data_IF_852676738431
#
_entry.id   IF_852676738431
#
_cell.length_a   1.000
_cell.length_b   1.000
_cell.length_c   1.000
_cell.angle_alpha   90.00
_cell.angle_beta   90.00
_cell.angle_gamma   90.00
#
_symmetry.space_group_name_H-M   'P 1'
#
loop_
_entity.id
_entity.type
_entity.pdbx_description
1 polymer ?
#
# COMPACT_ATOMS: atom_id res chain seq x y z
N UNK A 1 -10.56 10.22 19.17
CA UNK A 1 -10.80 11.56 18.43
C UNK A 1 -11.70 10.95 17.31
N UNK A 2 -12.91 12.23 16.52
CA UNK A 2 -13.22 11.56 15.94
C UNK A 2 -12.65 11.32 14.65
N UNK A 3 -13.01 10.13 13.97
CA UNK A 3 -12.40 10.31 12.70
C UNK A 3 -13.31 11.28 11.64
N UNK A 4 -12.33 11.69 10.71
CA UNK A 4 -12.94 13.26 10.03
C UNK A 4 -12.30 12.43 8.28
N UNK A 5 -10.87 11.66 8.25
CA UNK A 5 -10.63 11.34 6.97
C UNK A 5 -10.05 9.82 6.54
N UNK A 6 -10.16 9.02 5.61
CA UNK A 6 -10.18 8.01 5.33
C UNK A 6 -9.19 7.95 4.34
N UNK A 7 -7.64 7.16 4.64
CA UNK A 7 -6.97 7.26 4.04
C UNK A 7 -5.96 5.75 3.79
N UNK A 8 -5.61 5.30 2.19
CA UNK A 8 -5.11 4.56 2.30
C UNK A 8 -3.71 4.16 1.53
N UNK A 9 -2.82 3.76 1.44
CA UNK A 9 -0.91 3.76 1.19
C UNK A 9 -1.29 3.92 -0.11
N UNK A 10 -1.59 3.47 -0.92
CA UNK A 10 -1.30 3.64 -2.88
C UNK A 10 -1.89 5.32 -2.97
N UNK A 11 -3.38 5.70 -2.03
CA UNK A 11 -3.11 7.50 -2.23
C UNK A 11 -2.13 7.93 -2.11
N UNK A 12 -1.64 7.54 -0.45
CA UNK A 12 -0.68 8.30 0.08
C UNK A 12 0.69 8.49 -0.61
N UNK A 13 1.27 7.43 -0.87
CA UNK A 13 2.26 6.91 -1.92
C UNK A 13 2.23 8.03 -3.72
N UNK A 14 0.98 8.49 -4.16
CA UNK A 14 0.32 9.07 -5.14
C UNK A 14 1.24 10.59 -4.55
N UNK A 15 0.57 10.98 -3.41
CA UNK A 15 0.44 12.31 -2.82
C UNK A 15 2.47 12.26 -2.78
N UNK A 16 3.42 11.36 -1.89
CA UNK A 16 4.52 11.27 -1.83
C UNK A 16 4.99 11.65 -3.14
N UNK A 17 4.35 11.51 -4.20
CA UNK A 17 5.25 11.69 -5.92
C UNK A 17 4.89 12.87 -5.79
N UNK A 18 3.77 13.71 -6.05
CA UNK A 18 3.65 14.82 -6.17
C UNK A 18 4.30 15.63 -5.17
N UNK A 19 4.33 15.45 -3.92
CA UNK A 19 5.44 16.20 -2.96
C UNK A 19 6.63 16.69 -3.41
N UNK A 20 7.20 15.53 -4.02
CA UNK A 20 8.64 15.52 -4.36
C UNK A 20 9.17 16.12 -5.29
N UNK A 21 7.89 16.57 -6.33
CA UNK A 21 8.31 17.46 -7.10
C UNK A 21 8.60 16.81 -8.40
N UNK A 22 7.69 14.99 -8.67
CA UNK A 22 7.91 14.50 -10.04
C UNK A 22 6.91 14.81 -10.72
N UNK A 23 6.66 14.23 -11.91
CA UNK A 23 6.13 14.45 -12.70
C UNK A 23 4.13 14.19 -12.97
N UNK A 24 3.92 14.73 -11.69
CA UNK A 24 2.57 14.33 -11.18
C UNK A 24 2.36 15.75 -10.95
N UNK A 25 1.17 16.53 -11.48
CA UNK A 25 0.19 17.87 -11.50
C UNK A 25 -0.43 17.50 -10.26
N UNK A 26 -0.93 18.60 -9.89
CA UNK A 26 -1.69 18.99 -8.97
C UNK A 26 -3.33 17.76 -9.30
N UNK A 27 -3.93 18.40 -10.70
CA UNK A 27 -4.83 17.75 -11.87
C UNK A 27 -4.88 16.53 -11.48
N UNK A 28 -3.70 15.67 -11.72
CA UNK A 28 -3.84 14.25 -12.07
C UNK A 28 -3.96 13.64 -10.51
N UNK A 29 -3.48 14.12 -9.40
CA UNK A 29 -3.58 13.60 -8.21
C UNK A 29 -5.29 13.86 -7.25
N UNK A 30 -5.75 15.32 -8.01
CA UNK A 30 -6.98 15.03 -7.76
C UNK A 30 -7.93 14.22 -8.52
N UNK A 31 -7.57 13.59 -9.50
CA UNK A 31 -7.99 12.53 -10.30
C UNK A 31 -8.06 10.89 -9.52
N UNK A 32 -7.18 10.84 -9.24
CA UNK A 32 -6.57 9.87 -8.47
C UNK A 32 -7.08 9.54 -7.22
N UNK A 33 -7.06 10.92 -6.63
CA UNK A 33 -8.08 11.18 -5.24
C UNK A 33 -9.71 10.96 -5.23
N UNK A 34 -10.03 10.63 -6.81
CA UNK A 34 -11.47 11.09 -7.34
C UNK A 34 -11.58 9.74 -7.65
N UNK A 35 -11.16 9.14 -8.16
CA UNK A 35 -10.55 7.81 -8.77
C UNK A 35 -11.02 7.64 -9.79
N UNK A 36 -10.64 8.46 -11.00
CA UNK A 36 -10.80 8.44 -12.01
C UNK A 36 -9.87 7.19 -12.94
N UNK A 37 -11.00 6.70 -13.57
CA UNK A 37 -10.72 5.05 -14.26
C UNK A 37 -9.81 5.71 -15.21
N UNK A 38 -8.43 5.14 -14.90
CA UNK A 38 -6.90 5.03 -15.96
C UNK A 38 -7.16 3.54 -16.77
N UNK A 39 -6.87 3.57 -17.72
CA UNK A 39 -6.58 2.16 -18.70
C UNK A 39 -5.43 1.71 -17.44
N UNK A 40 -5.82 0.13 -17.48
CA UNK A 40 -4.62 -1.19 -16.79
C UNK A 40 -3.67 -0.90 -17.82
N UNK A 41 -2.26 -0.67 -17.76
CA UNK A 41 -1.19 -0.56 -18.44
C UNK A 41 -0.86 -2.67 -18.56
N UNK A 42 -0.04 -2.81 -18.97
CA UNK A 42 0.29 -4.54 -19.24
C UNK A 42 1.53 -4.51 -18.28
N UNK A 43 2.04 -3.32 -17.53
CA UNK A 43 3.27 -3.83 -16.79
C UNK A 43 2.31 -3.90 -14.74
N UNK A 44 0.94 -3.09 -14.50
CA UNK A 44 0.30 -3.31 -13.68
C UNK A 44 -0.57 -4.71 -13.98
N UNK A 45 -0.94 -5.63 -15.28
CA UNK A 45 -1.70 -6.67 -15.77
C UNK A 45 -0.62 -7.54 -15.04
N UNK A 46 0.71 -7.45 -15.31
CA UNK A 46 1.79 -8.34 -15.32
C UNK A 46 2.01 -8.56 -13.82
N UNK A 47 2.12 -7.46 -13.42
CA UNK A 47 2.14 -7.50 -11.64
C UNK A 47 0.85 -8.60 -10.63
N UNK A 48 -0.53 -7.93 -11.42
CA UNK A 48 -1.97 -8.45 -10.55
C UNK A 48 -1.37 -9.90 -10.83
N UNK A 49 -1.08 -10.43 -12.16
CA UNK A 49 -0.72 -11.84 -12.48
C UNK A 49 0.17 -12.74 -11.75
N UNK A 50 1.32 -12.00 -11.54
CA UNK A 50 2.41 -12.25 -10.90
C UNK A 50 2.13 -12.97 -9.60
N UNK A 51 1.52 -11.89 -8.73
CA UNK A 51 0.89 -11.61 -7.45
C UNK A 51 -0.03 -13.40 -7.36
N UNK A 52 -1.03 -13.32 -8.08
CA UNK A 52 -1.92 -14.86 -8.01
C UNK A 52 -1.18 -15.34 -8.65
N UNK A 53 0.14 -15.75 -9.34
CA UNK A 53 0.61 -16.90 -9.45
C UNK A 53 1.71 -17.39 -8.28
N UNK A 54 2.44 -16.17 -7.36
CA UNK A 54 2.95 -16.82 -6.13
C UNK A 54 1.84 -17.27 -5.14
N UNK A 55 0.53 -16.54 -5.03
CA UNK A 55 0.00 -16.67 -3.94
C UNK A 55 -1.08 -18.06 -4.20
N UNK A 56 -1.55 -18.14 -5.46
CA UNK A 56 -2.83 -19.13 -6.00
C UNK A 56 -2.11 -20.71 -6.28
N UNK A 57 -0.66 -20.26 -7.04
CA UNK A 57 -0.47 -21.12 -7.90
C UNK A 57 -1.41 -21.18 -8.97
N UNK A 58 -1.47 -19.74 -10.09
CA UNK A 58 -2.38 -19.66 -11.08
C UNK A 58 -1.79 -18.97 -12.10
N UNK A 59 -1.56 -19.53 -13.64
CA UNK A 59 -0.89 -19.14 -14.87
C UNK A 59 1.05 -19.02 -14.62
N UNK A 60 1.55 -20.03 -13.91
CA UNK A 60 2.57 -19.88 -13.12
C UNK A 60 3.46 -20.08 -14.62
N UNK A 61 3.17 -20.57 -15.33
CA UNK A 61 4.08 -20.91 -16.92
C UNK A 61 4.52 -19.72 -17.67
N UNK A 62 3.71 -18.89 -17.06
CA UNK A 62 3.74 -17.26 -17.64
C UNK A 62 5.08 -16.64 -17.33
N UNK A 63 5.55 -17.01 -16.51
CA UNK A 63 6.49 -16.40 -15.23
C UNK A 63 8.18 -17.66 -15.39
N UNK A 64 9.49 -17.19 -15.10
CA UNK A 64 10.84 -17.37 -15.15
C UNK A 64 10.23 -18.74 -13.49
N UNK A 65 10.28 -20.24 -13.98
CA UNK A 65 10.55 -20.90 -12.57
C UNK A 65 11.50 -20.71 -11.75
N UNK A 66 12.26 -20.02 -11.82
CA UNK A 66 13.32 -19.81 -10.51
C UNK A 66 13.13 -18.33 -10.21
N UNK A 67 12.62 -17.79 -11.03
CA UNK A 67 12.02 -16.22 -10.03
C UNK A 67 10.49 -16.70 -8.78
N UNK A 68 9.76 -17.67 -9.88
CA UNK A 68 8.64 -17.76 -8.44
C UNK A 68 8.97 -18.84 -7.97
N UNK A 69 10.02 -19.51 -7.36
CA UNK A 69 10.70 -20.70 -6.73
C UNK A 69 11.24 -20.06 -5.66
N UNK A 70 11.96 -18.37 -6.25
CA UNK A 70 12.87 -17.97 -5.12
C UNK A 70 11.77 -16.59 -4.13
N UNK A 71 11.04 -15.97 -4.52
CA UNK A 71 9.85 -15.71 -4.17
C UNK A 71 9.11 -16.44 -3.11
N UNK A 72 8.93 -17.52 -3.69
CA UNK A 72 8.27 -18.47 -2.78
C UNK A 72 8.69 -18.88 -1.47
N UNK A 73 10.54 -18.82 -1.89
CA UNK A 73 11.52 -19.20 -0.61
C UNK A 73 11.09 -17.99 0.34
N UNK A 74 10.82 -16.90 0.02
CA UNK A 74 10.68 -15.79 1.00
C UNK A 74 9.43 -15.06 1.74
N UNK A 75 8.47 -15.94 1.29
CA UNK A 75 7.01 -16.02 1.93
C UNK A 75 6.89 -16.25 3.31
N UNK A 76 6.05 -15.95 4.40
CA UNK A 76 6.07 -16.52 5.49
C UNK A 76 5.84 -17.47 5.38
N UNK A 77 6.64 -18.82 6.66
CA UNK A 77 6.44 -20.37 7.16
C UNK A 77 5.95 -19.76 8.53
N UNK A 78 4.71 -20.49 8.86
CA UNK A 78 3.69 -20.64 8.34
C UNK A 78 2.90 -19.11 7.22
N UNK A 79 2.28 -19.39 6.05
CA UNK A 79 1.73 -18.14 5.55
C UNK A 79 0.42 -18.68 6.89
N UNK A 80 -0.04 -17.34 7.48
CA UNK A 80 -1.21 -17.40 8.66
C UNK A 80 -2.53 -16.86 7.65
N UNK A 81 -2.21 -15.63 7.14
CA UNK A 81 -3.50 -15.35 5.88
C UNK A 81 -3.21 -14.19 5.30
N UNK A 82 -3.60 -14.13 4.24
CA UNK A 82 -3.69 -13.48 3.08
C UNK A 82 -4.72 -12.43 2.38
N UNK A 83 -4.28 -11.23 1.81
CA UNK A 83 -5.51 -10.63 1.76
C UNK A 83 -5.90 -9.57 3.03
N UNK A 84 -4.75 -9.13 3.81
CA UNK A 84 -5.51 -9.39 5.27
C UNK A 84 -5.93 -7.89 5.33
N UNK A 85 -7.29 -7.47 4.97
CA UNK A 85 -7.77 -6.02 5.74
C UNK A 85 -6.91 -5.50 6.95
N UNK A 86 -6.08 -4.39 7.26
CA UNK A 86 -5.71 -3.95 8.67
C UNK A 86 -6.32 -2.47 8.51
N UNK A 87 -6.51 -1.88 9.71
CA UNK A 87 -6.92 -0.47 10.14
C UNK A 87 -6.10 0.34 11.14
N UNK A 88 -5.80 1.28 11.29
CA UNK A 88 -4.86 2.17 12.56
C UNK A 88 -5.57 3.23 12.21
N UNK A 89 -5.95 4.06 13.49
CA UNK A 89 -6.58 5.21 13.59
C UNK A 89 -5.22 6.61 13.75
N UNK A 90 -4.91 7.08 13.32
CA UNK A 90 -3.89 8.51 13.38
C UNK A 90 -4.37 9.93 13.19
N UNK A 91 -4.62 10.02 14.32
CA UNK A 91 -5.14 11.23 15.11
C UNK A 91 -6.95 11.17 14.71
N UNK A 92 -7.39 12.42 13.30
CA UNK A 92 -8.59 12.41 13.06
C UNK A 92 -8.55 11.48 11.17
N UNK A 93 -7.67 10.43 11.55
CA UNK A 93 -7.92 9.96 10.30
C UNK A 93 -7.70 8.15 10.53
N UNK A 94 -8.69 7.50 9.84
CA UNK A 94 -8.48 6.32 9.69
C UNK A 94 -7.35 5.84 8.62
N UNK A 95 -6.08 5.34 8.68
CA UNK A 95 -5.22 4.96 7.78
C UNK A 95 -5.85 3.22 7.88
N UNK A 96 -6.08 3.35 6.74
CA UNK A 96 -6.58 1.54 6.18
C UNK A 96 -6.00 0.74 4.54
N UNK A 97 -6.07 -0.67 4.85
CA UNK A 97 -5.05 -1.18 3.35
C UNK A 97 -5.51 -2.57 3.44
N UNK A 98 -5.53 -3.37 2.58
CA UNK A 98 -4.62 -4.73 2.62
C UNK A 98 -3.25 -5.04 2.23
N UNK A 99 -3.03 -5.81 3.71
CA UNK A 99 -1.35 -6.73 2.70
C UNK A 99 -1.88 -7.83 2.17
N UNK A 100 -0.89 -7.79 1.04
CA UNK A 100 -0.65 -9.52 0.82
C UNK A 100 -0.87 -10.27 1.38
N UNK A 101 0.36 -10.54 2.60
CA UNK A 101 0.67 -11.75 2.97
C UNK A 101 0.87 -11.60 4.33
N UNK A 102 0.22 -12.27 5.60
CA UNK A 102 0.97 -12.19 7.01
C UNK A 102 1.55 -13.58 7.16
N UNK A 103 2.53 -13.88 8.02
CA UNK A 103 2.92 -14.75 9.07
C UNK A 103 2.58 -14.58 10.83
N UNK A 104 3.15 -15.15 11.50
CA UNK A 104 3.59 -15.39 13.09
C UNK A 104 4.13 -13.84 13.33
N UNK A 105 4.97 -13.30 13.14
CA UNK A 105 6.07 -12.41 12.96
C UNK A 105 6.27 -11.25 11.83
N UNK A 106 6.20 -11.47 10.84
CA UNK A 106 5.91 -10.79 9.50
C UNK A 106 5.22 -10.74 8.61
N UNK A 107 4.58 -9.50 8.29
CA UNK A 107 3.86 -9.00 6.79
C UNK A 107 4.31 -8.87 6.03
N UNK A 108 4.03 -9.60 4.40
CA UNK A 108 4.94 -9.61 2.88
C UNK A 108 3.80 -8.83 2.29
N UNK A 109 4.59 -8.18 1.29
CA UNK A 109 3.85 -7.70 0.57
C UNK A 109 4.75 -7.80 -1.16
N UNK A 110 3.83 -7.94 -1.87
CA UNK A 110 4.78 -8.75 -3.15
C UNK A 110 5.23 -7.11 -4.16
N UNK A 111 5.99 -7.04 -4.57
CA UNK A 111 6.22 -5.96 -5.84
C UNK A 111 6.67 -6.25 -7.11
N UNK A 112 5.88 -5.35 -8.28
CA UNK A 112 6.66 -5.95 -9.30
C UNK A 112 7.45 -4.62 -9.94
N UNK A 113 8.33 -4.78 -10.49
CA UNK A 113 8.85 -3.09 -11.31
C UNK A 113 9.88 -3.66 -12.21
N UNK A 114 10.10 -2.82 -13.34
CA UNK A 114 10.62 -2.51 -14.41
C UNK A 114 12.10 -2.34 -14.31
N UNK A 115 12.54 -1.69 -13.31
CA UNK A 115 14.19 -2.04 -12.74
C UNK A 115 13.70 -1.67 -11.34
N UNK A 116 14.58 -2.46 -10.40
CA UNK A 116 15.04 -2.19 -8.60
C UNK A 116 15.66 -1.01 -8.56
N UNK A 117 15.56 -0.63 -7.64
CA UNK A 117 16.51 0.91 -6.48
C UNK A 117 16.57 0.45 -5.41
N UNK A 118 17.42 0.34 -4.95
CA UNK A 118 17.67 0.03 -3.74
C UNK A 118 17.00 1.00 -2.75
N UNK A 119 16.32 0.90 -1.88
CA UNK A 119 15.63 1.80 -0.43
C UNK A 119 14.37 2.16 -1.52
N UNK A 120 13.96 1.71 -2.09
CA UNK A 120 12.67 2.27 -2.82
C UNK A 120 11.26 2.29 -1.94
N UNK A 121 11.50 1.44 -0.68
CA UNK A 121 10.24 1.00 -0.38
C UNK A 121 10.74 1.72 1.08
N UNK A 122 11.75 2.52 1.27
CA UNK A 122 11.90 3.25 2.82
C UNK A 122 10.78 3.98 3.18
N UNK A 123 10.09 4.83 2.09
CA UNK A 123 9.34 5.55 2.87
C UNK A 123 8.12 5.26 2.26
N UNK A 124 7.71 4.29 1.92
CA UNK A 124 5.99 3.79 1.67
C UNK A 124 5.20 3.84 2.79
N UNK A 125 4.20 4.60 2.40
CA UNK A 125 2.90 4.18 3.55
C UNK A 125 2.60 3.13 3.81
N UNK A 126 2.76 1.47 3.02
CA UNK A 126 2.77 0.37 3.74
C UNK A 126 3.36 0.31 4.78
N UNK A 127 4.40 0.64 4.87
CA UNK A 127 5.11 0.60 6.72
C UNK A 127 4.45 0.92 7.75
N UNK A 128 3.40 1.85 7.37
CA UNK A 128 2.28 1.97 8.69
C UNK A 128 1.38 0.63 9.20
N UNK A 129 1.16 -0.45 7.89
CA UNK A 129 0.55 -1.70 8.06
C UNK A 129 1.35 -1.97 9.55
N UNK A 130 2.34 -2.00 10.23
CA UNK A 130 2.81 -2.54 11.23
C UNK A 130 2.42 -2.08 12.36
N UNK A 131 2.01 -0.81 12.64
CA UNK A 131 1.22 -0.02 13.74
C UNK A 131 -0.40 -0.66 13.62
N UNK A 132 -0.89 -0.96 12.43
CA UNK A 132 -2.09 -1.50 12.42
C UNK A 132 -1.86 -3.45 12.47
N UNK A 133 -0.96 -3.59 12.54
CA UNK A 133 -0.79 -5.38 12.80
C UNK A 133 0.13 -5.75 13.96
N UNK A 134 0.81 -4.57 14.51
CA UNK A 134 1.33 -4.76 16.20
C UNK A 134 0.56 -5.57 17.10
N UNK A 135 -0.58 -5.57 17.19
CA UNK A 135 -1.23 -6.77 18.13
C UNK A 135 -1.84 -8.33 17.21
N UNK A 136 -1.08 -8.48 16.35
CA UNK A 136 -1.40 -9.80 15.69
C UNK A 136 0.18 -10.21 16.32
N UNK A 137 1.00 -9.75 16.53
CA UNK A 137 2.58 -9.92 17.17
C UNK A 137 3.49 -9.47 15.72
N UNK A 138 2.66 -8.75 14.45
CA UNK A 138 3.82 -8.93 13.37
C UNK A 138 4.58 -7.48 13.90
N UNK A 139 6.37 -7.40 13.66
CA UNK A 139 6.86 -6.65 14.08
C UNK A 139 7.89 -6.26 12.77
N UNK A 140 7.42 -7.06 11.32
CA UNK A 140 8.46 -6.66 10.40
C UNK A 140 7.61 -6.99 9.16
N UNK A 141 8.09 -5.62 8.39
CA UNK A 141 7.22 -5.57 6.87
C UNK A 141 8.40 -5.38 6.42
N UNK A 142 7.83 -6.80 4.90
CA UNK A 142 8.98 -7.07 4.05
C UNK A 142 8.17 -6.98 2.53
N UNK A 143 9.09 -5.95 1.80
CA UNK A 143 9.07 -6.16 0.35
C UNK A 143 9.55 -6.71 -0.15
N UNK A 144 9.04 -7.83 -1.06
CA UNK A 144 9.27 -8.90 -1.99
C UNK A 144 9.46 -8.70 -3.20
N UNK A 145 10.47 -8.60 -3.56
CA UNK A 145 10.17 -7.59 -4.64
C UNK A 145 10.83 -8.20 -5.95
N UNK A 146 10.39 -8.26 -7.45
CA UNK A 146 11.22 -8.50 -8.72
C UNK A 146 10.76 -7.95 -9.47
N UNK A 147 11.93 -7.44 -10.40
CA UNK A 147 12.02 -6.96 -11.60
C UNK A 147 11.99 -7.77 -12.61
N UNK A 148 11.63 -9.06 -12.40
CA UNK A 148 12.00 -10.54 -13.91
C UNK A 148 12.80 -10.74 -14.44
N UNK A 149 14.36 -9.86 -14.11
CA UNK A 149 15.68 -10.85 -13.95
C UNK A 149 15.98 -11.22 -12.71
N UNK A 150 15.51 -10.85 -11.31
CA UNK A 150 15.87 -10.75 -10.26
C UNK A 150 15.19 -10.70 -8.96
N UNK A 151 15.06 -11.08 -7.88
CA UNK A 151 14.64 -11.07 -6.97
C UNK A 151 15.24 -10.68 -5.42
N UNK A 152 14.59 -9.44 -4.99
CA UNK A 152 15.35 -8.43 -3.68
C UNK A 152 14.14 -8.42 -2.49
N UNK A 153 14.73 -7.93 -1.58
CA UNK A 153 13.94 -8.05 -0.75
C UNK A 153 14.56 -6.37 0.14
N UNK A 154 13.37 -5.98 0.73
CA UNK A 154 13.49 -4.92 1.66
C UNK A 154 12.54 -5.13 2.82
N UNK A 155 13.19 -4.96 4.28
CA UNK A 155 12.86 -5.15 5.22
C UNK A 155 12.71 -4.06 6.36
N UNK A 156 11.60 -3.84 6.90
CA UNK A 156 11.50 -2.84 7.47
C UNK A 156 10.90 -3.02 8.76
N UNK A 157 11.62 -2.94 10.14
CA UNK A 157 10.72 -2.84 11.44
C UNK A 157 9.41 -2.53 11.98
N UNK A 158 8.74 -2.53 13.37
CA UNK A 158 8.33 -1.68 13.71
C UNK A 158 8.78 -0.26 14.85
N UNK A 159 9.56 -0.47 14.91
CA UNK A 159 10.99 0.97 15.03
C UNK A 159 11.05 1.86 13.68
N UNK A 160 11.33 1.50 12.62
CA UNK A 160 11.70 2.28 11.69
C UNK A 160 10.79 3.35 11.49
N UNK A 161 11.86 4.78 11.54
CA UNK A 161 10.91 6.09 11.58
C UNK A 161 10.08 6.49 10.74
N UNK A 162 9.00 6.70 10.90
CA UNK A 162 7.46 6.76 10.14
C UNK A 162 7.10 8.67 10.41
N UNK A 163 7.77 9.59 10.80
CA UNK A 163 8.20 10.55 10.44
C UNK A 163 7.29 11.60 9.56
N UNK A 164 8.13 11.08 8.66
CA UNK A 164 7.81 11.85 7.25
C UNK A 164 6.53 10.91 6.80
N UNK A 165 6.07 9.69 7.15
CA UNK A 165 5.09 9.43 6.23
C UNK A 165 3.61 10.17 7.26
N UNK A 166 4.00 10.43 8.87
CA UNK A 166 2.84 11.33 9.54
C UNK A 166 2.96 12.65 9.40
N UNK A 167 3.71 13.61 8.55
CA UNK A 167 3.79 14.69 7.93
C UNK A 167 3.09 14.72 6.59
N UNK A 168 3.40 13.53 6.06
CA UNK A 168 2.64 13.57 4.55
C UNK A 168 1.31 13.75 4.71
N UNK A 169 1.04 12.39 5.72
CA UNK A 169 -0.84 12.57 6.13
C UNK A 169 -0.64 13.79 6.78
N UNK A 170 -0.49 14.90 7.43
CA UNK A 170 -0.66 16.09 7.56
C UNK A 170 -0.48 17.23 6.39
N UNK A 171 0.13 16.91 5.58
CA UNK A 171 -0.16 17.74 4.48
C UNK A 171 -1.10 17.71 3.27
N UNK A 172 -1.14 15.64 3.46
CA UNK A 172 -2.40 15.70 2.38
C UNK A 172 -3.68 16.43 2.91
N UNK A 173 -3.98 15.95 4.34
CA UNK A 173 -4.99 16.82 5.10
C UNK A 173 -5.44 18.54 4.31
N UNK A 174 -4.11 19.00 4.49
CA UNK A 174 -3.96 20.52 4.21
C UNK A 174 -4.42 20.99 2.33
N UNK A 175 -3.66 19.95 1.17
CA UNK A 175 -4.09 19.83 0.51
C UNK A 175 -5.74 19.22 0.21
N UNK A 176 -6.25 18.47 0.85
CA UNK A 176 -7.68 17.82 1.05
C UNK A 176 -8.64 19.14 0.91
N UNK A 177 -8.50 19.98 2.28
CA UNK A 177 -9.00 21.16 1.74
C UNK A 177 -8.88 22.23 1.29
N UNK A 178 -7.45 22.35 1.11
CA UNK A 178 -7.96 23.50 0.49
C UNK A 178 -8.30 23.24 -1.26
N UNK A 179 -8.66 21.98 -1.66
CA UNK A 179 -9.20 21.49 -2.98
C UNK A 179 -10.24 21.05 -2.47
N UNK A 180 -11.03 21.39 -2.09
CA UNK A 180 -12.05 20.52 -1.25
C UNK A 180 -13.66 20.60 -2.10
N UNK A 181 -13.34 21.48 -2.79
CA UNK A 181 -14.63 21.59 -3.91
C UNK A 181 -14.64 20.84 -4.99
N UNK A 182 -13.11 20.08 -5.27
CA UNK A 182 -12.68 19.06 -6.63
C UNK A 182 -12.77 18.07 -5.83
N UNK A 183 -12.69 17.61 -4.95
CA UNK A 183 -12.67 16.16 -4.09
C UNK A 183 -14.47 15.57 -3.83
N UNK A 184 -14.43 14.69 -4.73
CA UNK A 184 -15.58 14.28 -5.49
C UNK A 184 -15.98 12.68 -4.71
N UNK A 185 -14.90 12.27 -4.32
CA UNK A 185 -14.85 10.50 -3.63
C UNK A 185 -15.56 10.79 -2.24
N UNK A 186 -16.13 10.49 -1.77
CA UNK A 186 -16.76 10.38 -0.61
C UNK A 186 -16.73 9.83 0.19
N UNK A 187 -15.78 8.42 -0.06
CA UNK A 187 -14.47 7.82 0.76
C UNK A 187 -13.90 8.81 1.05
N UNK A 188 -13.14 9.76 0.91
CA UNK A 188 -12.47 10.13 1.61
C UNK A 188 -12.46 11.13 2.75
N UNK A 189 -13.82 11.76 2.59
CA UNK A 189 -14.03 12.47 4.07
C UNK A 189 -15.23 11.25 4.99
N UNK A 190 -15.18 11.59 6.13
CA UNK A 190 -15.86 10.78 6.63
C UNK A 190 -17.25 11.71 7.17
N UNK A 191 -19.02 11.05 6.88
CA UNK A 191 -19.96 11.76 6.84
C UNK A 191 -20.35 12.09 8.20
N UNK A 192 -21.03 13.03 9.25
CA UNK A 192 -21.12 13.25 10.48
C UNK A 192 -22.76 12.02 10.69
N UNK A 193 -22.03 10.97 12.07
CA UNK A 193 -23.27 9.83 12.05
C UNK A 193 -22.43 8.40 11.51
N UNK A 194 -21.72 8.51 10.26
CA UNK A 194 -21.02 7.32 9.66
C UNK A 194 -19.73 6.97 10.76
N UNK A 195 -20.33 5.12 10.61
CA UNK A 195 -19.28 4.84 11.14
C UNK A 195 -17.82 4.47 9.86
N UNK A 196 -16.36 5.10 10.81
CA UNK A 196 -15.60 5.40 10.44
C UNK A 196 -15.12 3.71 9.57
N UNK A 197 -14.98 3.11 10.47
CA UNK A 197 -14.77 1.39 10.27
C UNK A 197 -16.07 0.41 9.34
N UNK A 198 -16.40 0.98 9.17
CA UNK A 198 -18.12 -0.14 8.54
C UNK A 198 -17.31 -0.27 6.69
N UNK A 199 -16.66 -0.93 6.40
CA UNK A 199 -16.41 -1.41 4.96
C UNK A 199 -17.47 -0.88 4.37
N UNK A 200 -16.99 -0.07 3.50
CA UNK A 200 -17.92 0.47 2.23
C UNK A 200 -16.98 -0.85 1.11
N UNK A 201 -17.69 -1.33 1.17
CA UNK A 201 -17.98 -2.76 0.17
C UNK A 201 -17.92 -1.65 -1.50
N UNK A 202 -16.69 -1.55 -2.09
CA UNK A 202 -17.13 -0.52 -3.33
C UNK A 202 -17.62 -1.37 -4.58
#
# INVERSE_FOLDING_TARGET
>A
MSVHYRFYPSLLNVFSRYVRGGNLSAQALIDSINRVPTPTTDAQERGTSFEEAIVKGTNEERFDPEIVRRVRKLLPRPIVDTQVFCQWQIDDVLFYGYVDLIGTFKAVDLKTTGSYQKDRYLFNHQNLYLHALKRKGIRLMEYVITDFNDVYVESYSLTHPIDRQLEEIRLFKAFLEEHRPLITDKKIFVAPGEDPAAQRRG
#
